data_IF_746034959961
#
_entry.id   IF_746034959961
#
_cell.length_a   1.000
_cell.length_b   1.000
_cell.length_c   1.000
_cell.angle_alpha   90.00
_cell.angle_beta   90.00
_cell.angle_gamma   90.00
#
_symmetry.space_group_name_H-M   'P 1'
#
loop_
_entity.id
_entity.type
_entity.pdbx_description
1 polymer ?
#
# COMPACT_ATOMS: atom_id res chain seq x y z
N UNK A 1 -22.44 -8.91 -0.93
CA UNK A 1 -21.13 -9.33 -1.31
C UNK A 1 -20.63 -9.92 -0.16
N UNK A 2 -20.49 -11.32 -0.31
CA UNK A 2 -20.07 -12.22 1.07
C UNK A 2 -18.62 -12.25 1.15
N UNK A 3 -18.24 -12.57 2.59
CA UNK A 3 -17.19 -12.18 2.75
C UNK A 3 -16.45 -14.09 1.78
N UNK A 4 -15.46 -13.48 1.68
CA UNK A 4 -14.50 -14.93 0.32
C UNK A 4 -13.74 -15.67 1.37
N UNK A 5 -13.08 -15.14 2.37
CA UNK A 5 -11.92 -15.79 3.51
C UNK A 5 -12.22 -15.09 4.45
N UNK A 6 -11.67 -16.43 5.43
CA UNK A 6 -11.39 -15.73 7.08
C UNK A 6 -10.06 -15.24 7.20
N UNK A 7 -9.28 -15.57 7.30
CA UNK A 7 -8.05 -15.43 7.51
C UNK A 7 -6.77 -15.36 6.17
N UNK A 8 -7.19 -15.28 5.01
CA UNK A 8 -6.22 -15.41 3.71
C UNK A 8 -6.14 -13.96 3.40
N UNK A 9 -7.43 -13.54 3.43
CA UNK A 9 -7.01 -11.98 2.56
C UNK A 9 -6.90 -11.86 1.15
N UNK A 10 -6.01 -10.58 1.02
CA UNK A 10 -5.27 -10.63 0.08
C UNK A 10 -4.19 -11.51 -0.83
N UNK A 11 -3.61 -12.64 0.18
CA UNK A 11 -2.84 -13.59 0.13
C UNK A 11 -2.99 -14.78 -0.13
N UNK A 12 -4.87 -14.58 0.05
CA UNK A 12 -5.31 -15.96 -0.91
C UNK A 12 -5.17 -16.45 -2.45
N UNK A 13 -4.40 -15.38 -3.15
CA UNK A 13 -4.38 -15.86 -4.45
C UNK A 13 -2.77 -16.84 -4.36
N UNK A 14 -2.43 -16.65 -3.19
CA UNK A 14 -1.34 -17.67 -3.31
C UNK A 14 -1.40 -19.35 -3.70
N UNK A 15 -2.76 -19.75 -2.58
CA UNK A 15 -3.45 -20.73 -2.28
C UNK A 15 -2.13 -21.51 -1.07
N UNK A 16 -2.00 -22.73 -1.41
CA UNK A 16 -1.33 -23.76 -0.29
C UNK A 16 0.40 -23.44 -0.44
N UNK A 17 0.53 -22.59 -1.41
CA UNK A 17 2.17 -22.35 -1.73
C UNK A 17 2.89 -21.12 -0.97
N UNK A 18 3.97 -21.43 -0.32
CA UNK A 18 4.52 -20.50 0.04
C UNK A 18 5.01 -20.38 1.64
N UNK A 19 3.97 -21.16 2.34
CA UNK A 19 3.68 -21.04 3.97
C UNK A 19 2.95 -20.21 4.31
N UNK A 20 2.29 -19.91 5.83
CA UNK A 20 1.80 -19.16 7.04
C UNK A 20 2.51 -18.06 6.98
N UNK A 21 3.97 -17.87 7.23
CA UNK A 21 5.02 -16.58 7.57
C UNK A 21 4.66 -15.90 6.30
N UNK A 22 5.12 -16.59 5.29
CA UNK A 22 5.31 -15.59 4.02
C UNK A 22 4.46 -14.86 3.57
N UNK A 23 3.04 -15.55 3.89
CA UNK A 23 1.92 -15.21 3.21
C UNK A 23 1.48 -14.18 4.21
N UNK A 24 1.51 -14.07 5.54
CA UNK A 24 0.91 -13.23 6.23
C UNK A 24 1.77 -12.03 6.17
N UNK A 25 2.88 -11.87 6.14
CA UNK A 25 4.01 -10.70 5.57
C UNK A 25 3.73 -9.90 4.16
N UNK A 26 3.55 -10.89 3.15
CA UNK A 26 2.78 -10.09 2.32
C UNK A 26 1.19 -9.24 2.48
N UNK A 27 0.74 -10.16 2.74
CA UNK A 27 -0.85 -9.01 3.30
C UNK A 27 -0.42 -8.29 4.03
N UNK A 28 0.29 -7.93 4.91
CA UNK A 28 0.49 -6.68 5.74
C UNK A 28 0.59 -5.54 4.82
N UNK A 29 2.32 -6.31 4.13
CA UNK A 29 2.21 -4.76 2.94
C UNK A 29 1.59 -4.64 2.18
N UNK A 30 0.52 -5.66 1.19
CA UNK A 30 -0.23 -5.31 0.43
C UNK A 30 -1.64 -4.53 0.77
N UNK A 31 -1.66 -4.71 2.30
CA UNK A 31 -3.08 -3.92 2.90
C UNK A 31 -2.56 -2.57 3.23
N UNK A 32 -1.40 -2.28 3.16
CA UNK A 32 -0.72 -0.72 3.31
C UNK A 32 -0.63 -0.07 2.17
N UNK A 33 -0.03 -0.89 1.20
CA UNK A 33 0.08 -0.51 -0.47
C UNK A 33 -1.24 -0.18 -0.74
N UNK A 34 -2.51 -1.26 -0.73
CA UNK A 34 -3.92 -0.77 -1.81
C UNK A 34 -4.62 0.43 -1.22
N UNK A 35 -4.74 -0.14 0.57
CA UNK A 35 -5.46 1.00 0.84
C UNK A 35 -5.36 2.81 0.34
N UNK A 36 -6.38 3.59 0.50
CA UNK A 36 -6.36 4.46 -0.02
C UNK A 36 -5.81 5.61 1.04
N UNK A 37 -4.88 6.83 0.99
CA UNK A 37 -4.16 7.17 1.19
C UNK A 37 -4.54 9.23 1.40
N UNK A 38 -4.19 9.61 2.42
CA UNK A 38 -4.66 11.63 1.79
C UNK A 38 -3.55 11.82 1.57
N UNK A 39 -3.97 12.69 0.45
CA UNK A 39 -2.83 13.77 -0.09
C UNK A 39 -2.09 14.79 0.27
N UNK A 40 -1.03 14.77 -0.06
CA UNK A 40 -0.65 16.34 1.11
C UNK A 40 -1.19 17.53 0.36
N UNK A 41 -1.19 17.68 -1.10
CA UNK A 41 -1.90 18.50 -1.63
C UNK A 41 -3.33 18.85 -1.67
N UNK A 42 -3.66 17.71 -1.84
CA UNK A 42 -5.70 18.71 -2.02
C UNK A 42 -6.23 17.51 -0.65
N UNK A 43 -5.12 17.15 0.18
CA UNK A 43 -6.47 16.32 1.63
C UNK A 43 -7.70 15.42 1.12
N UNK A 44 -7.31 14.61 -0.07
CA UNK A 44 -8.07 13.62 -0.21
C UNK A 44 -7.94 12.53 -0.44
N UNK A 45 -8.32 11.46 0.29
CA UNK A 45 -8.34 9.87 0.47
C UNK A 45 -8.37 9.55 -0.92
N UNK A 46 -6.98 9.85 -2.38
CA UNK A 46 -7.55 9.04 -3.39
C UNK A 46 -6.51 8.85 -3.80
N UNK A 47 -5.29 8.66 -3.31
CA UNK A 47 -3.51 8.52 -3.75
C UNK A 47 -3.45 7.06 -3.73
N UNK A 48 -3.38 6.86 -5.12
CA UNK A 48 -2.76 5.46 -5.37
C UNK A 48 -1.85 5.25 -6.00
N UNK A 49 -0.66 4.09 -5.75
CA UNK A 49 0.74 3.75 -6.15
C UNK A 49 0.33 3.55 -7.72
N UNK A 50 0.82 3.97 -8.62
CA UNK A 50 1.36 4.26 -9.82
C UNK A 50 2.51 3.16 -10.26
N UNK A 51 3.72 3.08 -9.84
CA UNK A 51 5.22 2.53 -9.40
C UNK A 51 5.41 2.51 -8.49
N UNK A 52 6.86 1.28 -8.22
CA UNK A 52 7.87 1.85 -6.92
C UNK A 52 8.15 2.92 -6.92
N UNK A 53 7.63 3.73 -5.63
CA UNK A 53 8.03 4.52 -4.83
C UNK A 53 7.38 5.83 -6.00
N UNK A 54 6.50 5.87 -6.46
CA UNK A 54 5.97 6.76 -7.43
C UNK A 54 4.17 6.50 -7.00
N UNK A 55 3.71 7.59 -6.47
CA UNK A 55 2.04 7.71 -6.00
C UNK A 55 1.31 8.79 -6.89
N UNK A 56 -0.09 9.15 -7.29
CA UNK A 56 -0.65 10.03 -7.76
C UNK A 56 -1.58 9.73 -7.54
N UNK A 57 -2.18 11.20 -6.62
CA UNK A 57 -3.41 11.70 -6.43
C UNK A 57 -4.42 11.50 -7.61
N UNK A 58 -5.66 10.92 -7.71
CA UNK A 58 -6.27 10.88 -8.94
C UNK A 58 -7.03 12.03 -8.63
N UNK A 59 -7.52 12.92 -7.42
CA UNK A 59 -8.66 13.82 -8.03
C UNK A 59 -7.38 14.98 -8.80
N UNK A 60 -6.38 15.28 -7.84
CA UNK A 60 -5.43 16.82 -8.53
C UNK A 60 -4.34 16.57 -9.56
N UNK A 61 -4.16 15.13 -9.70
CA UNK A 61 -3.21 14.48 -10.54
C UNK A 61 -1.90 15.01 -10.38
N UNK A 62 -1.21 15.41 -8.77
CA UNK A 62 -0.41 15.30 -7.95
C UNK A 62 0.33 13.86 -8.22
N UNK A 63 1.98 13.95 -9.05
CA UNK A 63 2.74 12.91 -8.45
C UNK A 63 3.86 13.34 -7.76
N UNK A 64 4.28 12.19 -7.12
CA UNK A 64 5.63 12.78 -5.98
C UNK A 64 6.13 11.27 -5.74
N UNK A 65 6.92 11.29 -5.30
CA UNK A 65 8.04 10.21 -4.77
C UNK A 65 8.12 10.06 -3.15
N UNK A 66 7.66 8.78 -3.15
CA UNK A 66 7.61 8.02 -1.69
C UNK A 66 8.09 6.81 -1.49
N UNK A 67 8.07 6.00 -0.56
CA UNK A 67 8.40 4.64 -0.04
C UNK A 67 7.46 3.84 -1.30
N UNK A 68 8.31 2.63 -1.19
CA UNK A 68 7.72 1.43 -1.86
C UNK A 68 6.77 0.77 -2.00
N UNK A 69 6.23 0.92 -0.70
CA UNK A 69 4.96 0.47 -0.37
C UNK A 69 3.79 1.02 0.94
N UNK A 70 4.72 2.69 0.91
CA UNK A 70 3.71 3.48 1.79
C UNK A 70 4.13 4.54 1.16
N UNK A 71 3.36 5.44 0.98
CA UNK A 71 3.32 6.94 0.86
C UNK A 71 3.71 7.54 1.51
N UNK A 72 4.29 7.17 2.75
CA UNK A 72 5.44 8.27 3.31
C UNK A 72 5.98 8.74 2.94
N UNK A 73 6.31 10.07 2.53
CA UNK A 73 7.76 11.25 2.73
C UNK A 73 8.41 10.60 3.59
N UNK A 74 9.34 9.95 3.41
CA UNK A 74 10.17 9.87 4.53
C UNK A 74 11.04 11.04 4.31
N UNK A 75 11.01 11.76 5.67
CA UNK A 75 11.87 13.17 6.09
C UNK A 75 13.36 11.94 6.25
N UNK A 76 14.15 12.03 5.71
CA UNK A 76 15.29 11.80 5.65
C UNK A 76 15.45 12.23 6.77
N UNK A 77 15.83 11.24 8.29
CA UNK A 77 16.44 11.13 9.48
C UNK A 77 17.71 11.30 9.15
N UNK A 78 18.40 12.56 9.17
CA UNK A 78 20.02 12.90 8.97
C UNK A 78 19.76 13.05 11.13
N UNK A 79 20.09 11.56 11.54
CA UNK A 79 20.62 11.84 13.14
C UNK A 79 20.61 10.62 13.42
N UNK A 80 22.09 10.21 13.74
CA UNK A 80 22.07 9.46 14.92
C UNK A 80 22.06 7.76 14.89
#
# INVERSE_FOLDING_TARGET
>A
MSKRTEKAGTAGRFGARYGVVVRNRVRTIEANQKKSHECPVCHHTSVKRVSSGIWACKHCGAKYAAGAYSPDLKKATIGE
#
